data_IF_275870888432
#
_entry.id   IF_275870888432
#
_cell.length_a   1.000
_cell.length_b   1.000
_cell.length_c   1.000
_cell.angle_alpha   90.00
_cell.angle_beta   90.00
_cell.angle_gamma   90.00
#
_symmetry.space_group_name_H-M   'P 1'
#
loop_
_entity.id
_entity.type
_entity.pdbx_description
1 polymer ?
#
# COMPACT_ATOMS: atom_id res chain seq x y z
N UNK A 1 14.06 18.90 -11.44
CA UNK A 1 13.72 18.38 -9.46
C UNK A 1 14.00 17.26 -9.61
N UNK A 2 14.83 16.89 -8.28
CA UNK A 2 15.80 16.17 -8.14
C UNK A 2 15.14 14.41 -8.53
N UNK A 3 16.04 13.44 -8.95
CA UNK A 3 15.10 12.09 -9.06
C UNK A 3 15.63 11.46 -8.01
N UNK A 4 16.46 11.72 -7.21
CA UNK A 4 16.21 11.69 -5.47
C UNK A 4 14.90 12.16 -4.85
N UNK A 5 14.23 12.79 -5.05
CA UNK A 5 13.10 12.88 -4.66
C UNK A 5 12.12 12.35 -4.85
N UNK A 6 11.79 12.08 -6.36
CA UNK A 6 10.36 11.02 -6.68
C UNK A 6 10.83 9.82 -5.84
N UNK A 7 12.29 9.43 -6.46
CA UNK A 7 12.75 8.06 -5.29
C UNK A 7 12.27 8.06 -4.08
N UNK A 8 12.55 8.81 -3.39
CA UNK A 8 12.47 8.68 -1.50
C UNK A 8 10.27 8.61 -1.11
N UNK A 9 10.08 9.72 -2.39
CA UNK A 9 8.39 9.53 -2.51
C UNK A 9 7.83 8.00 -2.95
N UNK A 10 8.63 7.37 -3.93
CA UNK A 10 8.32 5.74 -4.01
C UNK A 10 8.28 5.18 -2.87
N UNK A 11 9.79 5.36 -2.31
CA UNK A 11 9.97 4.53 -1.07
C UNK A 11 9.52 3.98 -0.34
N UNK A 12 9.33 5.47 0.28
CA UNK A 12 8.37 6.02 1.45
C UNK A 12 7.01 5.63 1.36
N UNK A 13 6.46 5.15 -0.05
CA UNK A 13 4.65 5.07 -0.02
C UNK A 13 5.12 3.25 -0.24
N UNK A 14 5.98 2.70 -0.14
CA UNK A 14 6.43 1.00 -0.20
C UNK A 14 6.83 0.67 1.18
N UNK A 15 7.54 1.41 2.40
CA UNK A 15 7.84 1.11 3.78
C UNK A 15 6.33 1.51 4.29
N UNK A 16 5.46 2.63 3.88
CA UNK A 16 4.24 2.96 4.57
C UNK A 16 3.41 1.53 4.64
N UNK A 17 3.10 0.74 3.62
CA UNK A 17 2.26 -0.05 3.67
C UNK A 17 2.32 -1.15 4.51
N UNK A 18 3.24 -2.04 4.38
CA UNK A 18 4.13 -2.80 5.46
C UNK A 18 3.90 -2.03 7.13
N UNK A 19 3.88 -0.83 7.55
CA UNK A 19 4.02 -0.27 8.36
C UNK A 19 2.57 0.18 8.72
N UNK A 20 1.37 0.20 8.20
CA UNK A 20 0.15 0.49 8.39
C UNK A 20 -0.35 -1.15 8.72
N UNK A 21 0.09 -2.24 7.90
CA UNK A 21 -0.41 -3.37 8.22
C UNK A 21 0.13 -3.76 9.47
N UNK A 22 1.50 -3.75 9.77
CA UNK A 22 1.74 -4.56 10.94
C UNK A 22 1.22 -3.21 12.21
N UNK A 23 1.10 -2.24 12.43
CA UNK A 23 0.41 -1.22 13.13
C UNK A 23 -1.18 -1.93 13.23
N UNK A 24 -1.90 -2.58 12.23
CA UNK A 24 -2.91 -3.08 12.21
C UNK A 24 -3.02 -4.63 12.79
N UNK A 25 -1.75 -4.75 12.38
CA UNK A 25 -1.83 -6.97 13.32
C UNK A 25 -1.68 -6.41 14.81
N UNK A 26 -0.44 -5.29 15.22
CA UNK A 26 -0.35 -5.47 16.75
C UNK A 26 -1.49 -4.60 17.77
N UNK A 27 -1.80 -3.77 17.03
CA UNK A 27 -2.99 -2.38 18.16
C UNK A 27 -4.48 -2.68 17.45
N UNK A 28 -4.61 -3.57 15.92
CA UNK A 28 -6.13 -3.67 16.04
C UNK A 28 -6.50 -2.43 15.74
N UNK A 29 -5.97 -1.23 15.54
CA UNK A 29 -6.35 0.42 15.48
C UNK A 29 -5.65 0.52 13.55
N UNK A 30 -6.05 1.38 13.46
CA UNK A 30 -7.41 1.97 13.17
C UNK A 30 -8.27 0.95 12.52
N UNK A 31 -9.51 1.78 11.63
CA UNK A 31 -10.36 0.59 11.03
C UNK A 31 -9.62 0.03 9.47
N UNK A 32 -10.36 -1.29 9.01
CA UNK A 32 -9.50 -1.34 7.75
C UNK A 32 -10.19 -0.97 6.59
N UNK A 33 -11.17 -0.20 6.77
CA UNK A 33 -11.51 1.43 5.52
C UNK A 33 -10.41 2.16 5.55
N UNK A 34 -10.20 2.77 6.66
CA UNK A 34 -9.25 3.99 6.56
C UNK A 34 -7.62 3.27 6.35
N UNK A 35 -7.32 2.30 6.26
CA UNK A 35 -5.99 2.15 5.92
C UNK A 35 -6.31 2.03 4.52
N UNK A 36 -7.48 1.03 4.13
CA UNK A 36 -7.62 0.74 2.28
C UNK A 36 -7.55 1.98 1.50
N UNK A 37 -8.20 2.87 2.18
CA UNK A 37 -8.94 4.07 1.47
C UNK A 37 -7.28 5.22 1.45
N UNK A 38 -6.07 5.44 2.60
CA UNK A 38 -4.80 5.93 2.91
C UNK A 38 -4.33 5.47 1.69
N UNK A 39 -4.04 4.45 1.53
CA UNK A 39 -2.87 3.28 0.48
C UNK A 39 -3.69 3.82 -1.21
N UNK A 40 -5.13 3.70 -0.87
CA UNK A 40 -5.36 3.70 -2.80
C UNK A 40 -5.09 5.60 -2.25
N UNK A 41 -5.36 6.15 -2.21
CA UNK A 41 -5.24 7.77 -2.29
C UNK A 41 -3.89 7.79 -2.27
N UNK A 42 -3.36 7.90 -1.79
CA UNK A 42 -1.51 8.03 -1.49
C UNK A 42 -1.17 7.26 -3.29
N UNK A 43 -1.44 6.21 -3.62
CA UNK A 43 -1.11 5.20 -4.47
C UNK A 43 -1.92 5.87 -5.80
N UNK A 44 -2.87 6.93 -6.01
CA UNK A 44 -3.32 7.32 -6.98
C UNK A 44 -2.73 8.65 -6.88
N UNK A 45 -2.20 9.66 -5.72
CA UNK A 45 -1.54 10.97 -5.87
C UNK A 45 0.06 10.35 -6.50
N UNK A 46 0.43 9.46 -6.27
CA UNK A 46 1.57 8.92 -6.57
C UNK A 46 1.66 8.89 -7.78
N UNK A 47 0.86 8.07 -8.84
CA UNK A 47 0.68 8.29 -10.39
C UNK A 47 0.05 9.04 -10.68
N UNK A 48 -0.76 10.21 -10.12
CA UNK A 48 -0.99 11.57 -10.79
C UNK A 48 0.13 12.17 -10.96
N UNK A 49 1.07 12.40 -9.74
CA UNK A 49 2.17 13.34 -9.22
C UNK A 49 3.29 13.29 -10.83
N UNK A 50 3.54 11.65 -10.68
CA UNK A 50 4.48 11.16 -11.65
C UNK A 50 4.28 11.49 -13.01
N UNK A 51 2.83 11.84 -13.33
CA UNK A 51 2.91 12.31 -14.82
C UNK A 51 2.84 13.71 -14.74
N UNK A 52 1.99 14.28 -14.07
CA UNK A 52 2.38 15.58 -13.82
C UNK A 52 3.73 16.23 -14.29
N UNK A 53 4.76 15.82 -13.03
CA UNK A 53 5.79 15.86 -13.16
C UNK A 53 6.58 15.64 -14.79
N UNK A 54 6.10 14.56 -15.34
CA UNK A 54 6.78 14.08 -16.27
C UNK A 54 6.21 15.28 -17.58
N UNK A 55 4.74 15.49 -17.71
CA UNK A 55 4.77 16.66 -18.70
C UNK A 55 5.01 18.05 -18.42
N UNK A 56 5.38 18.80 -16.73
CA UNK A 56 6.26 19.53 -16.60
C UNK A 56 7.76 19.59 -16.91
N UNK A 57 8.66 18.39 -16.70
CA UNK A 57 9.65 18.67 -17.39
C UNK A 57 9.66 18.58 -19.49
N UNK A 58 8.77 17.92 -19.94
CA UNK A 58 8.31 18.07 -21.18
C UNK A 58 8.36 19.69 -21.75
N UNK A 59 7.23 20.62 -20.52
CA UNK A 59 7.13 21.57 -21.04
C UNK A 59 8.41 22.63 -21.07
N UNK A 60 9.12 22.31 -19.61
CA UNK A 60 10.42 22.94 -19.92
C UNK A 60 11.26 22.45 -20.65
N UNK A 61 11.77 21.56 -21.61
CA UNK A 61 12.40 21.02 -22.79
C UNK A 61 11.82 22.03 -24.16
N UNK A 62 10.26 22.29 -24.23
CA UNK A 62 10.13 22.85 -25.26
C UNK A 62 9.98 24.68 -24.94
N UNK A 63 9.98 24.88 -23.97
CA UNK A 63 10.55 26.07 -23.59
C UNK A 63 12.07 26.85 -23.70
N UNK A 64 13.11 25.43 -23.56
CA UNK A 64 14.33 26.03 -23.97
C UNK A 64 14.30 25.67 -25.20
N UNK A 65 13.28 25.30 -26.41
CA UNK A 65 13.61 25.29 -27.71
C UNK A 65 14.65 24.28 -28.08
N UNK A 66 14.24 22.85 -27.14
CA UNK A 66 14.99 21.50 -27.14
C UNK A 66 14.50 20.56 -27.96
N UNK A 67 13.44 20.60 -28.84
CA UNK A 67 12.24 19.77 -29.06
C UNK A 67 12.86 18.49 -29.94
N UNK A 68 14.41 18.42 -30.34
CA UNK A 68 15.04 17.33 -31.07
C UNK A 68 15.12 15.98 -29.42
N UNK A 69 14.88 16.96 -28.43
CA UNK A 69 15.14 15.80 -26.66
C UNK A 69 14.14 15.28 -26.25
N UNK A 70 13.01 15.76 -26.74
CA UNK A 70 11.49 14.74 -26.65
C UNK A 70 11.53 13.88 -27.00
N UNK A 71 10.82 13.07 -25.76
CA UNK A 71 10.30 11.17 -26.14
C UNK A 71 9.19 11.69 -27.21
N UNK A 72 9.76 10.24 -27.73
CA UNK A 72 8.68 10.15 -29.04
C UNK A 72 7.60 9.66 -29.08
N UNK A 73 6.82 9.93 -29.36
CA UNK A 73 5.09 10.17 -28.66
C UNK A 73 4.61 10.78 -27.94
N UNK A 74 5.29 12.18 -27.35
CA UNK A 74 4.81 12.81 -26.64
C UNK A 74 3.44 13.97 -26.84
N UNK A 75 3.19 13.62 -27.76
CA UNK A 75 1.90 14.59 -28.54
C UNK A 75 0.54 13.95 -28.59
N UNK A 76 0.59 12.68 -28.48
CA UNK A 76 -0.04 11.38 -28.71
C UNK A 76 -0.78 10.95 -27.06
N UNK A 77 0.06 11.47 -25.92
CA UNK A 77 -0.15 11.02 -24.33
C UNK A 77 -1.26 11.44 -24.07
N UNK A 78 -2.39 11.75 -24.76
CA UNK A 78 -3.65 12.25 -23.81
C UNK A 78 -4.02 11.10 -23.18
N UNK A 79 -4.52 9.67 -23.80
CA UNK A 79 -4.63 8.49 -23.68
C UNK A 79 -3.65 8.02 -21.85
N UNK A 80 -3.13 7.81 -22.17
CA UNK A 80 -2.12 8.36 -20.82
C UNK A 80 -2.62 8.80 -19.80
N UNK A 81 -2.53 10.44 -19.69
CA UNK A 81 -3.30 11.06 -19.15
C UNK A 81 -4.83 10.50 -18.41
N UNK A 82 -5.79 10.34 -19.09
CA UNK A 82 -6.75 9.95 -18.78
C UNK A 82 -6.53 8.75 -17.48
N UNK A 83 -5.88 8.13 -18.51
CA UNK A 83 -5.43 6.49 -17.54
C UNK A 83 -4.84 6.72 -16.72
N UNK A 84 -4.24 7.60 -16.14
CA UNK A 84 -3.86 8.15 -14.41
C UNK A 84 -4.57 9.30 -13.56
N UNK A 85 -5.39 9.81 -14.55
CA UNK A 85 -6.72 10.42 -13.43
C UNK A 85 -7.28 9.05 -13.42
N UNK A 86 -8.05 8.02 -14.10
CA UNK A 86 -9.23 7.36 -13.69
C UNK A 86 -8.70 6.03 -13.51
N UNK A 87 -7.74 5.57 -14.12
CA UNK A 87 -7.04 4.32 -13.76
C UNK A 87 -6.01 4.14 -12.58
N UNK A 88 -5.25 5.41 -11.87
CA UNK A 88 -4.22 5.15 -11.22
C UNK A 88 -4.79 3.84 -9.82
N UNK A 89 -6.05 4.51 -9.52
CA UNK A 89 -6.43 3.88 -7.75
C UNK A 89 -6.43 2.20 -8.36
N UNK A 90 -6.50 1.80 -9.72
CA UNK A 90 -5.82 0.09 -10.23
C UNK A 90 -4.98 -0.34 -10.01
N UNK A 91 -3.72 0.42 -9.92
CA UNK A 91 -2.41 -0.09 -9.87
C UNK A 91 -2.34 0.16 -8.51
N UNK A 92 -2.80 0.70 -7.93
CA UNK A 92 -2.73 0.71 -5.94
C UNK A 92 -3.38 -0.70 -5.36
N UNK A 93 -4.69 -1.02 -6.22
CA UNK A 93 -5.50 -2.14 -5.52
C UNK A 93 -4.06 -3.21 -6.22
N UNK A 94 -3.97 -3.06 -7.20
CA UNK A 94 -3.29 -4.67 -7.64
C UNK A 94 -1.55 -4.30 -6.91
N UNK A 95 -1.50 -3.21 -6.46
CA UNK A 95 -0.23 -3.41 -5.76
C UNK A 95 -0.36 -3.83 -3.89
N UNK A 96 -1.64 -3.90 -3.69
CA UNK A 96 -2.44 -4.13 -1.97
C UNK A 96 -2.44 -5.43 -2.07
N UNK A 97 -2.73 -6.35 -3.55
CA UNK A 97 -3.10 -7.41 -3.24
C UNK A 97 -2.27 -8.70 -2.63
N UNK A 98 -1.01 -8.43 -2.89
CA UNK A 98 -0.06 -9.12 -2.21
C UNK A 98 -0.04 -9.14 -0.53
N UNK A 99 0.29 -7.90 -0.04
CA UNK A 99 -0.05 -7.25 0.98
C UNK A 99 -0.67 -7.97 1.80
N UNK A 100 -1.85 -7.57 1.38
CA UNK A 100 -3.23 -8.17 1.89
C UNK A 100 -3.26 -9.97 2.43
N UNK A 101 -2.53 -10.65 0.96
CA UNK A 101 -2.36 -12.20 1.59
C UNK A 101 -1.11 -12.34 2.20
N UNK A 102 -0.27 -11.70 2.62
CA UNK A 102 0.45 -11.49 3.47
C UNK A 102 0.04 -11.53 4.82
N UNK A 103 -0.96 -10.29 4.91
CA UNK A 103 -1.85 -10.28 6.29
C UNK A 103 -2.57 -11.34 6.78
N UNK A 104 -3.12 -12.02 5.64
CA UNK A 104 -4.15 -12.93 5.75
C UNK A 104 -3.46 -14.21 6.28
N UNK A 105 -1.94 -14.38 5.69
CA UNK A 105 -1.11 -15.88 6.15
C UNK A 105 -0.77 -15.48 7.47
N UNK A 106 -0.27 -14.21 7.51
CA UNK A 106 0.10 -13.94 9.20
C UNK A 106 -0.94 -14.01 10.65
N UNK A 107 -2.02 -13.34 10.37
CA UNK A 107 -3.11 -14.04 11.42
C UNK A 107 -3.88 -14.93 11.25
N UNK A 108 -3.84 -15.56 10.05
CA UNK A 108 -3.93 -17.34 10.16
C UNK A 108 -2.75 -18.40 10.56
N UNK A 109 -1.91 -18.07 10.55
CA UNK A 109 -0.54 -18.79 11.44
C UNK A 109 -0.91 -18.37 12.86
N UNK A 110 -0.96 -16.83 13.03
CA UNK A 110 -1.30 -16.62 14.38
C UNK A 110 -2.53 -17.59 15.52
N UNK A 111 -3.52 -17.03 14.55
CA UNK A 111 -4.77 -18.11 15.21
C UNK A 111 -4.41 -19.72 15.51
N UNK A 112 -3.68 -20.61 14.70
CA UNK A 112 -3.15 -21.38 14.68
C UNK A 112 -2.17 -22.07 15.58
N UNK A 113 -0.70 -20.91 15.80
CA UNK A 113 -0.65 -20.71 17.34
C UNK A 113 -1.07 -20.86 18.19
N UNK A 114 -2.10 -20.32 18.44
CA UNK A 114 -2.72 -19.52 19.76
C UNK A 114 -3.46 -20.82 20.57
N UNK A 115 -4.17 -21.26 19.08
CA UNK A 115 -4.88 -22.49 19.39
C UNK A 115 -4.12 -24.21 20.01
N UNK A 116 -3.11 -23.93 19.49
CA UNK A 116 -2.50 -25.15 19.94
C UNK A 116 -1.19 -24.37 21.02
N UNK A 117 -1.60 -23.62 21.69
CA UNK A 117 -0.79 -22.72 22.65
C UNK A 117 -1.91 -22.71 24.26
N UNK A 118 -3.12 -23.29 23.75
CA UNK A 118 -4.31 -23.05 24.67
C UNK A 118 -4.50 -24.78 24.96
N UNK A 119 -3.46 -25.04 26.47
CA UNK A 119 -3.40 -26.49 26.42
C UNK A 119 -4.18 -26.53 27.55
N UNK A 120 -5.35 -27.73 27.20
CA UNK A 120 -6.00 -28.26 28.34
C UNK A 120 -6.63 -28.02 29.61
N UNK A 121 -7.18 -26.30 29.57
CA UNK A 121 -7.99 -26.10 30.96
C UNK A 121 -8.77 -26.81 31.42
N UNK A 122 -10.05 -27.39 30.24
CA UNK A 122 -11.17 -28.61 30.56
C UNK A 122 -10.59 -29.48 31.35
N UNK A 123 -9.25 -30.13 31.68
CA UNK A 123 -9.12 -31.57 32.58
C UNK A 123 -8.44 -30.93 34.17
N UNK A 124 -8.80 -30.23 34.44
CA UNK A 124 -8.99 -29.97 36.16
C UNK A 124 -10.60 -30.40 36.66
N UNK A 125 -10.77 -31.60 36.65
CA UNK A 125 -11.79 -31.87 37.50
C UNK A 125 -11.96 -31.84 38.91
N UNK A 126 -12.99 -31.04 39.04
CA UNK A 126 -13.42 -30.27 40.43
C UNK A 126 -12.81 -31.50 41.34
N UNK A 127 -11.43 -30.61 42.43
CA UNK A 127 -11.26 -31.44 43.17
C UNK A 127 -12.08 -31.28 44.15
N UNK A 128 -13.09 -32.27 44.70
CA UNK A 128 -13.75 -32.59 45.65
C UNK A 128 -13.94 -31.40 46.55
N UNK A 129 -15.00 -30.74 46.66
CA UNK A 129 -15.17 -29.75 47.71
C UNK A 129 -15.50 -31.05 49.39
N UNK A 130 -14.65 -30.87 50.32
CA UNK A 130 -15.47 -31.55 51.44
C UNK A 130 -16.73 -31.10 52.04
N UNK A 131 -17.35 -32.01 52.08
CA UNK A 131 -18.46 -31.81 53.07
C UNK A 131 -18.19 -31.91 54.31
N UNK A 132 -18.37 -30.64 54.68
CA UNK A 132 -18.52 -31.00 56.12
C UNK A 132 -20.00 -30.06 56.74
#
# INVERSE_FOLDING_TARGET
MNEALASICFFSFFALTPSLLALKFTTNKPPWWLILITIIVLGWVLVVGTYVFYHLGIGDLIAQGKDEELPEGWDSDGASGLFAIFGGWLISLVYLVPWLVIYALAVGARRILESRHAPNKRMQPDAAEPRH
#
